data_IF_678371230374
#
_entry.id   IF_678371230374
#
_cell.length_a   1.000
_cell.length_b   1.000
_cell.length_c   1.000
_cell.angle_alpha   90.00
_cell.angle_beta   90.00
_cell.angle_gamma   90.00
#
_symmetry.space_group_name_H-M   'P 1'
#
loop_
_entity.id
_entity.type
_entity.pdbx_description
1 polymer ?
#
# COMPACT_ATOMS: atom_id res chain seq x y z
N UNK A 1 -30.79 82.66 44.93
CA UNK A 1 -30.78 81.70 45.50
C UNK A 1 -30.13 80.32 45.40
N UNK A 2 -29.30 80.01 46.27
CA UNK A 2 -28.10 78.90 46.38
C UNK A 2 -28.30 77.81 45.56
N UNK A 3 -27.41 77.00 45.05
CA UNK A 3 -26.25 76.24 45.32
C UNK A 3 -25.39 75.70 44.63
N UNK A 4 -24.35 75.61 44.72
CA UNK A 4 -23.43 74.48 43.86
C UNK A 4 -23.37 73.08 44.47
N UNK A 5 -22.63 72.69 44.32
CA UNK A 5 -21.50 71.33 43.63
C UNK A 5 -21.77 69.74 43.41
N UNK A 6 -21.76 69.60 42.68
CA UNK A 6 -20.11 68.84 41.83
C UNK A 6 -20.66 67.30 42.36
N UNK A 7 -20.59 66.81 41.88
CA UNK A 7 -19.97 64.88 41.77
C UNK A 7 -19.70 64.76 40.08
N UNK A 8 -18.35 64.34 40.20
CA UNK A 8 -17.25 63.69 38.78
C UNK A 8 -17.59 62.09 38.64
N UNK A 9 -17.12 61.96 37.15
CA UNK A 9 -17.03 60.52 36.72
C UNK A 9 -18.38 59.67 36.33
N UNK A 10 -18.12 59.05 35.33
CA UNK A 10 -17.39 58.61 34.05
C UNK A 10 -17.88 58.59 33.09
N UNK A 11 -17.44 59.29 32.00
CA UNK A 11 -17.81 59.27 30.35
C UNK A 11 -16.66 58.16 29.82
N UNK A 12 -16.72 57.18 29.23
CA UNK A 12 -15.92 56.37 28.61
C UNK A 12 -16.42 54.92 28.33
N UNK A 13 -17.33 54.43 27.63
CA UNK A 13 -17.04 52.82 26.65
C UNK A 13 -17.90 53.09 25.80
N UNK A 14 -18.13 53.55 24.76
CA UNK A 14 -18.49 53.13 23.25
C UNK A 14 -18.06 53.78 22.10
N UNK A 15 -16.93 53.71 22.01
CA UNK A 15 -16.44 53.31 20.17
C UNK A 15 -15.51 52.38 19.92
N UNK A 16 -15.29 51.62 19.06
CA UNK A 16 -14.37 50.43 18.64
C UNK A 16 -14.91 49.31 18.59
N UNK A 17 -15.86 48.83 17.15
CA UNK A 17 -16.35 47.72 17.44
C UNK A 17 -17.02 47.67 15.50
N UNK A 18 -15.91 48.66 14.94
CA UNK A 18 -16.20 48.11 13.41
C UNK A 18 -15.09 48.73 12.38
N UNK A 19 -14.04 47.12 12.49
CA UNK A 19 -12.87 46.96 11.56
C UNK A 19 -12.46 45.29 11.80
N UNK A 20 -13.35 44.75 10.91
CA UNK A 20 -12.77 43.45 10.66
C UNK A 20 -13.71 42.13 10.02
N UNK A 21 -14.41 42.79 8.85
CA UNK A 21 -15.18 42.13 7.82
C UNK A 21 -13.95 41.87 6.63
N UNK A 22 -12.93 41.08 6.66
CA UNK A 22 -11.95 40.35 5.83
C UNK A 22 -11.62 38.82 5.91
N UNK A 23 -13.01 38.57 5.62
CA UNK A 23 -13.15 37.17 5.86
C UNK A 23 -11.91 36.24 5.03
N UNK A 24 -10.94 36.11 5.46
CA UNK A 24 -9.72 35.44 4.75
C UNK A 24 -10.71 34.51 4.44
N UNK A 25 -10.44 33.89 2.28
CA UNK A 25 -11.18 33.05 1.73
C UNK A 25 -9.57 32.16 2.45
N UNK A 26 -9.92 30.85 3.12
CA UNK A 26 -9.01 30.07 3.19
C UNK A 26 -8.71 29.64 2.23
N UNK A 27 -7.20 28.98 1.91
CA UNK A 27 -7.13 28.62 0.31
C UNK A 27 -7.77 27.08 0.81
N UNK A 28 -8.58 27.19 -0.20
CA UNK A 28 -9.26 25.69 -0.60
C UNK A 28 -7.97 24.67 -0.93
N UNK A 29 -7.69 24.23 -0.23
CA UNK A 29 -6.84 22.54 -0.05
C UNK A 29 -7.43 21.77 -1.23
N UNK A 30 -6.80 21.90 -2.66
CA UNK A 30 -6.69 21.03 -3.56
C UNK A 30 -6.09 20.35 -3.04
N UNK A 31 -7.22 18.59 -3.64
CA UNK A 31 -6.21 17.57 -2.86
C UNK A 31 -5.52 17.27 -4.52
N UNK A 32 -4.76 17.12 -4.06
CA UNK A 32 -3.10 16.88 -4.81
C UNK A 32 -3.26 16.10 -6.18
N UNK A 33 -4.69 15.49 -6.49
CA UNK A 33 -5.17 14.98 -7.94
C UNK A 33 -3.97 13.17 -7.75
N UNK A 34 -3.44 13.51 -7.44
CA UNK A 34 -2.66 11.41 -7.24
C UNK A 34 -3.26 10.75 -6.64
N UNK A 35 -3.03 9.94 -7.48
CA UNK A 35 -3.49 8.75 -7.45
C UNK A 35 -2.78 7.84 -6.28
N UNK A 36 -3.84 7.21 -4.97
CA UNK A 36 -4.13 6.78 -3.84
C UNK A 36 -3.19 5.37 -4.18
N UNK A 37 -2.36 5.15 -3.18
CA UNK A 37 -1.65 3.95 -4.46
C UNK A 37 -1.11 2.98 -2.98
N UNK A 38 -1.10 2.00 -2.32
CA UNK A 38 -0.28 1.11 -1.04
C UNK A 38 -0.28 -0.38 -1.34
N UNK A 39 -0.07 -1.15 -0.35
CA UNK A 39 0.10 -2.81 -0.52
C UNK A 39 -1.77 -3.35 -0.55
N UNK A 40 -1.79 -4.07 -1.65
CA UNK A 40 -3.27 -4.58 -1.80
C UNK A 40 -4.29 -3.59 -2.56
N UNK A 41 -3.79 -2.71 -3.25
CA UNK A 41 -4.04 -1.82 -4.64
C UNK A 41 -4.13 -3.02 -5.78
N UNK A 42 -5.18 -2.70 -6.32
CA UNK A 42 -5.55 -3.15 -7.86
C UNK A 42 -4.11 -2.43 -9.20
N UNK A 43 -3.48 -2.88 -9.53
CA UNK A 43 -2.96 -2.81 -11.05
C UNK A 43 -2.71 -3.30 -11.79
N UNK A 44 -2.74 -2.56 -12.78
CA UNK A 44 -3.34 -2.94 -14.49
C UNK A 44 -1.98 -3.02 -15.27
N UNK A 45 -1.06 -4.19 -15.70
CA UNK A 45 -0.30 -4.09 -16.34
C UNK A 45 -0.18 -4.15 -17.77
N UNK A 46 0.30 -2.73 -18.96
CA UNK A 46 -0.11 -2.92 -19.62
C UNK A 46 -1.51 -2.74 -20.24
N UNK A 47 -2.34 -1.87 -19.54
CA UNK A 47 -3.44 -2.16 -19.75
C UNK A 47 -4.73 -3.75 -19.99
N UNK A 48 -4.08 -4.91 -19.87
CA UNK A 48 -4.15 -6.20 -19.96
C UNK A 48 -5.12 -6.92 -18.66
N UNK A 49 -3.44 -6.80 -17.98
CA UNK A 49 -2.88 -7.66 -17.64
C UNK A 49 -3.43 -7.11 -15.55
N UNK A 50 -4.15 -7.62 -14.92
CA UNK A 50 -4.79 -7.24 -13.26
C UNK A 50 -3.76 -7.77 -12.63
N UNK A 51 -3.00 -7.45 -11.90
CA UNK A 51 -2.80 -8.12 -10.35
C UNK A 51 -2.73 -7.13 -9.48
N UNK A 52 -1.72 -7.30 -7.60
CA UNK A 52 -2.05 -5.81 -7.18
C UNK A 52 -0.32 -6.30 -6.71
N UNK A 53 -0.28 -4.75 -6.16
CA UNK A 53 0.37 -3.96 -5.53
C UNK A 53 0.83 -4.44 -4.59
N UNK A 54 1.77 -5.08 -3.70
CA UNK A 54 2.65 -5.74 -2.75
C UNK A 54 2.74 -4.64 -1.80
N UNK A 55 3.61 -3.75 -2.15
CA UNK A 55 4.05 -2.43 -1.22
C UNK A 55 4.01 -1.41 -1.99
N UNK A 56 4.52 -0.03 -1.68
CA UNK A 56 5.24 0.79 -2.03
C UNK A 56 5.71 2.09 -0.56
N UNK A 57 6.58 2.20 -1.21
CA UNK A 57 7.82 3.36 -0.55
C UNK A 57 8.60 3.43 -1.30
N UNK A 58 10.31 4.14 -0.68
CA UNK A 58 11.10 4.24 -1.43
C UNK A 58 12.46 3.74 -1.14
N UNK A 59 13.43 3.73 -1.90
CA UNK A 59 14.34 2.89 -1.96
C UNK A 59 15.68 3.64 -1.49
N UNK A 60 16.98 3.04 -1.46
CA UNK A 60 18.11 4.22 -0.97
C UNK A 60 18.49 5.18 -1.92
N UNK A 61 17.97 5.48 -3.43
CA UNK A 61 18.20 6.12 -3.72
C UNK A 61 16.85 7.83 -3.96
N UNK A 62 15.94 7.06 -3.24
CA UNK A 62 15.03 8.44 -2.94
C UNK A 62 13.71 7.96 -4.02
N UNK A 63 14.15 6.88 -5.17
CA UNK A 63 12.75 6.70 -5.39
C UNK A 63 11.69 6.15 -4.91
N UNK A 64 10.72 6.40 -5.50
CA UNK A 64 9.16 5.60 -5.46
C UNK A 64 9.52 4.45 -5.96
N UNK A 65 8.88 2.86 -5.28
CA UNK A 65 9.16 1.48 -5.39
C UNK A 65 7.89 1.51 -5.15
N UNK A 66 7.83 0.53 -5.99
CA UNK A 66 7.19 -0.93 -5.28
C UNK A 66 6.72 -2.14 -5.89
N UNK A 67 6.27 -3.43 -5.32
CA UNK A 67 6.64 -4.69 -5.86
C UNK A 67 5.71 -5.20 -6.14
N UNK A 68 5.41 -6.45 -7.40
CA UNK A 68 4.47 -6.66 -7.66
C UNK A 68 4.87 -8.39 -8.12
N UNK A 69 4.34 -9.36 -8.54
CA UNK A 69 4.80 -10.37 -9.23
C UNK A 69 5.42 -10.37 -10.77
N UNK A 70 6.31 -11.09 -11.29
CA UNK A 70 6.80 -11.06 -11.76
C UNK A 70 5.87 -11.63 -13.23
N UNK A 71 5.13 -12.67 -13.24
CA UNK A 71 4.16 -13.26 -14.09
C UNK A 71 3.18 -12.29 -14.18
N UNK A 72 3.00 -10.98 -13.81
CA UNK A 72 2.25 -9.77 -14.14
C UNK A 72 2.75 -8.97 -15.54
N UNK A 73 4.10 -8.98 -15.73
CA UNK A 73 5.12 -8.12 -16.22
C UNK A 73 6.21 -8.04 -16.56
N UNK A 74 7.31 -7.61 -17.58
CA UNK A 74 8.78 -7.28 -16.95
C UNK A 74 9.09 -5.70 -17.37
N UNK A 75 10.34 -6.16 -17.28
CA UNK A 75 10.76 -4.77 -17.19
C UNK A 75 10.34 -3.44 -18.32
N UNK A 76 10.31 -2.90 -18.69
CA UNK A 76 9.42 -1.68 -19.59
C UNK A 76 7.62 -1.62 -19.62
N UNK A 77 7.41 -2.88 -19.06
CA UNK A 77 5.50 -2.51 -18.76
C UNK A 77 5.08 -1.31 -18.13
N UNK A 78 4.35 -1.02 -18.37
CA UNK A 78 4.05 -0.15 -17.88
C UNK A 78 2.57 -0.20 -16.88
N UNK A 79 2.48 0.39 -15.61
CA UNK A 79 1.70 0.14 -14.79
C UNK A 79 0.32 1.32 -14.38
N UNK A 80 -0.57 0.93 -14.65
CA UNK A 80 -1.91 1.61 -13.95
C UNK A 80 -2.60 1.35 -13.09
N UNK A 81 -3.23 2.34 -12.17
CA UNK A 81 -4.28 2.23 -11.06
C UNK A 81 -5.27 1.62 -11.61
N UNK A 82 -6.36 0.36 -11.16
CA UNK A 82 -7.29 -0.12 -11.40
C UNK A 82 -8.68 0.50 -11.00
N UNK A 83 -8.65 1.46 -10.06
CA UNK A 83 -9.25 1.83 -9.68
C UNK A 83 -9.89 3.50 -10.09
N UNK A 84 -8.63 3.88 -10.65
CA UNK A 84 -8.36 5.15 -11.96
C UNK A 84 -7.83 5.10 -13.01
N UNK A 85 -8.92 4.20 -13.87
CA UNK A 85 -7.85 3.91 -15.21
C UNK A 85 -7.97 5.70 -15.73
N UNK A 86 -8.35 6.24 -15.44
CA UNK A 86 -8.20 7.90 -16.21
C UNK A 86 -7.09 8.83 -15.76
N UNK A 87 -6.39 8.17 -14.74
CA UNK A 87 -5.40 8.63 -14.58
C UNK A 87 -3.78 8.35 -15.56
N UNK A 88 -4.27 7.22 -15.80
CA UNK A 88 -3.23 7.13 -17.53
C UNK A 88 -2.36 5.85 -16.78
N UNK A 89 -1.24 6.15 -17.36
CA UNK A 89 0.09 4.96 -16.44
C UNK A 89 0.50 6.05 -15.44
N UNK A 90 0.75 5.45 -14.57
CA UNK A 90 1.70 6.11 -13.32
C UNK A 90 2.75 5.24 -12.63
N UNK A 91 2.90 4.41 -13.69
CA UNK A 91 4.40 3.58 -13.03
C UNK A 91 4.84 3.21 -14.25
N UNK A 92 6.86 2.46 -14.09
CA UNK A 92 6.58 0.90 -15.20
C UNK A 92 7.36 0.29 -14.28
N UNK A 93 7.99 -1.14 -15.17
CA UNK A 93 8.43 -2.05 -14.08
C UNK A 93 9.80 -1.95 -14.38
N UNK A 94 11.01 -2.00 -13.88
CA UNK A 94 11.91 -1.39 -14.00
C UNK A 94 13.15 -2.65 -13.74
N UNK A 95 12.52 -3.70 -12.92
CA UNK A 95 13.31 -5.16 -12.75
C UNK A 95 12.35 -5.98 -12.41
N UNK A 96 13.17 -7.25 -12.22
CA UNK A 96 12.35 -8.37 -11.86
C UNK A 96 13.36 -9.66 -11.70
N UNK A 97 12.60 -11.01 -11.27
CA UNK A 97 13.33 -12.04 -11.55
C UNK A 97 12.31 -13.20 -11.58
N UNK A 98 12.58 -13.91 -12.27
CA UNK A 98 10.97 -15.01 -12.51
C UNK A 98 11.41 -16.18 -11.79
N UNK A 99 12.03 -16.13 -11.37
CA UNK A 99 12.53 -17.46 -10.16
C UNK A 99 12.33 -16.86 -8.83
N UNK A 100 12.07 -15.76 -8.74
CA UNK A 100 11.96 -15.36 -7.22
C UNK A 100 10.19 -14.55 -7.62
N UNK A 101 9.28 -14.84 -8.91
CA UNK A 101 8.11 -14.24 -9.20
C UNK A 101 7.95 -12.55 -8.76
N UNK A 102 8.82 -11.97 -8.96
CA UNK A 102 8.87 -10.39 -8.34
C UNK A 102 9.01 -9.53 -9.26
N UNK A 103 8.43 -8.61 -9.38
CA UNK A 103 8.60 -7.19 -10.26
C UNK A 103 9.09 -5.86 -9.12
N UNK A 104 9.76 -5.27 -9.89
CA UNK A 104 9.95 -3.56 -9.22
C UNK A 104 9.07 -2.56 -10.23
N UNK A 105 8.01 -2.01 -9.71
CA UNK A 105 7.64 -0.98 -10.36
C UNK A 105 8.28 0.43 -9.55
N UNK A 106 8.59 1.64 -10.61
CA UNK A 106 9.25 2.93 -10.17
C UNK A 106 7.60 3.63 -10.73
N UNK A 107 7.16 4.22 -9.39
CA UNK A 107 6.03 5.30 -9.65
C UNK A 107 6.54 6.39 -10.12
N UNK A 108 5.78 7.35 -10.68
CA UNK A 108 6.26 8.81 -11.07
C UNK A 108 4.80 9.32 -9.58
N UNK A 109 5.95 10.25 -8.68
CA UNK A 109 5.89 10.88 -8.00
C UNK A 109 4.82 12.12 -7.75
N UNK A 110 4.97 12.62 -9.09
CA UNK A 110 3.99 13.29 -9.50
C UNK A 110 2.97 13.00 -9.74
N UNK A 111 2.29 11.69 -9.88
CA UNK A 111 0.91 10.97 -10.01
C UNK A 111 0.56 10.30 -9.13
N UNK A 112 1.38 10.10 -7.71
CA UNK A 112 1.32 8.88 -7.15
C UNK A 112 1.33 9.73 -5.62
N UNK A 113 0.45 9.23 -5.05
CA UNK A 113 0.67 9.49 -3.23
C UNK A 113 0.53 8.12 -2.65
N UNK A 114 1.94 7.72 -2.11
CA UNK A 114 1.82 6.23 -1.40
C UNK A 114 1.39 6.32 -0.56
N UNK A 115 0.52 5.62 0.27
CA UNK A 115 -0.24 5.08 1.41
C UNK A 115 0.12 4.03 2.09
N UNK A 116 0.66 3.89 3.69
CA UNK A 116 0.62 2.97 4.46
C UNK A 116 -0.68 2.33 4.78
N UNK A 117 -1.48 2.92 4.52
CA UNK A 117 -2.83 2.01 4.82
C UNK A 117 -3.63 2.31 3.54
N UNK A 118 -4.08 0.97 3.11
CA UNK A 118 -4.82 1.22 1.79
C UNK A 118 -6.30 0.11 2.29
N UNK A 119 -7.43 1.09 2.03
CA UNK A 119 -9.07 -0.25 2.04
C UNK A 119 -8.84 -0.63 3.69
N UNK A 120 -8.01 -0.17 4.45
CA UNK A 120 -8.25 -0.51 5.97
C UNK A 120 -6.71 -1.94 6.07
N UNK A 121 -6.09 -2.46 5.07
CA UNK A 121 -4.94 -2.77 5.10
C UNK A 121 -3.27 -1.93 5.37
N UNK A 122 -3.02 -2.35 6.74
CA UNK A 122 -1.97 -1.61 7.15
C UNK A 122 -0.43 -2.51 6.62
N UNK A 123 0.58 -1.32 6.14
CA UNK A 123 1.31 -1.93 6.23
C UNK A 123 2.74 -1.15 6.41
N UNK A 124 3.38 -1.63 7.67
CA UNK A 124 3.99 -0.27 8.74
C UNK A 124 5.01 -0.55 8.94
N UNK A 125 5.84 -2.13 8.10
CA UNK A 125 6.99 -2.29 7.69
C UNK A 125 7.91 -3.78 7.47
N UNK A 126 8.41 -4.23 7.52
CA UNK A 126 8.95 -5.36 6.65
C UNK A 126 9.00 -6.32 7.94
N UNK A 127 8.58 -7.49 8.20
CA UNK A 127 8.49 -8.58 9.15
C UNK A 127 10.03 -9.96 8.82
N UNK A 128 10.01 -10.73 9.92
CA UNK A 128 10.62 -11.59 9.67
C UNK A 128 9.41 -13.05 8.76
N UNK A 129 9.99 -13.78 8.43
CA UNK A 129 9.32 -15.01 7.48
C UNK A 129 8.48 -15.49 8.53
N UNK A 130 7.28 -15.92 8.65
CA UNK A 130 6.27 -16.17 9.41
C UNK A 130 6.36 -17.63 9.63
N UNK A 131 6.31 -18.29 11.19
CA UNK A 131 6.72 -19.51 11.48
C UNK A 131 5.08 -20.00 11.73
N UNK A 132 5.15 -21.63 11.74
CA UNK A 132 4.09 -21.90 12.17
C UNK A 132 2.97 -21.79 13.29
N UNK A 133 1.49 -21.39 12.77
CA UNK A 133 0.62 -21.36 13.59
C UNK A 133 1.01 -19.62 13.65
N UNK A 134 1.13 -18.56 12.95
CA UNK A 134 1.17 -17.93 12.89
C UNK A 134 0.12 -16.88 12.10
N UNK A 135 -0.71 -16.28 12.52
CA UNK A 135 -1.72 -15.85 11.40
C UNK A 135 -1.48 -14.55 10.40
N UNK A 136 -1.26 -15.33 9.15
CA UNK A 136 -1.02 -14.01 8.04
C UNK A 136 -2.31 -13.50 7.64
N UNK A 137 -1.92 -12.68 6.97
CA UNK A 137 -3.35 -11.51 6.54
C UNK A 137 -3.05 -11.14 5.23
N UNK A 138 -4.11 -10.91 4.21
CA UNK A 138 -3.52 -10.39 2.68
C UNK A 138 -4.83 -9.34 2.36
N UNK A 139 -4.25 -8.59 1.37
CA UNK A 139 -4.88 -8.17 0.70
C UNK A 139 -5.12 -8.27 -0.74
N UNK A 140 -5.97 -8.74 -1.62
CA UNK A 140 -5.84 -8.68 -3.09
C UNK A 140 -7.05 -8.10 -3.87
N UNK A 141 -6.44 -7.94 -4.68
CA UNK A 141 -7.86 -7.58 -5.67
C UNK A 141 -8.85 -8.21 -5.92
N UNK A 142 -8.31 -9.51 -5.95
CA UNK A 142 -9.68 -10.38 -6.59
C UNK A 142 -10.49 -11.15 -5.03
N UNK A 143 -9.89 -11.69 -4.23
CA UNK A 143 -10.75 -12.25 -3.34
C UNK A 143 -10.55 -11.09 -1.85
N UNK A 144 -9.56 -9.92 -2.07
CA UNK A 144 -10.03 -8.50 -0.87
C UNK A 144 -9.38 -9.53 0.47
N UNK A 145 -9.44 -8.91 1.52
CA UNK A 145 -9.10 -9.17 2.94
C UNK A 145 -9.44 -10.66 3.15
N UNK A 146 -8.28 -11.04 3.55
CA UNK A 146 -8.06 -12.45 4.17
C UNK A 146 -7.59 -13.01 5.05
N UNK A 147 -7.38 -13.75 6.17
CA UNK A 147 -6.23 -14.47 7.09
C UNK A 147 -6.28 -15.70 7.02
N UNK A 148 -5.37 -16.32 7.50
CA UNK A 148 -5.16 -17.80 7.26
C UNK A 148 -3.91 -18.25 8.79
N UNK A 149 -4.08 -19.46 9.21
CA UNK A 149 -3.00 -19.66 9.46
C UNK A 149 -1.68 -19.89 8.63
N UNK A 150 -0.80 -19.70 8.79
CA UNK A 150 0.87 -20.38 8.44
C UNK A 150 0.87 -21.50 8.81
N UNK A 151 1.52 -22.37 7.64
CA UNK A 151 1.63 -24.12 7.64
C UNK A 151 3.32 -24.07 8.19
N UNK A 152 4.11 -23.25 7.06
CA UNK A 152 5.72 -22.30 7.21
C UNK A 152 6.51 -22.23 5.74
N UNK A 153 7.37 -22.95 5.88
CA UNK A 153 8.14 -22.94 4.21
C UNK A 153 7.64 -23.79 3.16
N UNK A 154 7.22 -23.68 1.91
CA UNK A 154 7.01 -23.93 1.13
C UNK A 154 7.50 -25.10 0.14
N UNK A 155 7.08 -25.31 -1.06
CA UNK A 155 8.38 -26.39 -1.63
C UNK A 155 9.42 -26.05 -1.94
N UNK A 156 9.10 -24.74 -2.90
CA UNK A 156 10.64 -24.17 -3.38
C UNK A 156 11.29 -23.13 -2.47
N UNK A 157 12.33 -23.29 -2.45
CA UNK A 157 13.16 -21.88 -1.41
C UNK A 157 13.07 -20.25 -1.50
N UNK A 158 12.23 -19.95 -0.22
CA UNK A 158 11.88 -18.63 -0.12
C UNK A 158 10.71 -18.87 -0.07
N UNK A 159 9.72 -19.50 -0.36
CA UNK A 159 8.32 -19.48 -0.16
C UNK A 159 7.49 -20.49 0.84
N UNK A 160 6.82 -19.74 1.03
CA UNK A 160 5.78 -19.82 2.71
C UNK A 160 4.43 -20.20 2.29
N UNK A 161 4.07 -21.19 2.97
CA UNK A 161 2.24 -21.68 2.84
C UNK A 161 1.80 -20.99 4.04
N UNK A 162 0.46 -20.65 3.81
CA UNK A 162 -0.73 -19.84 4.34
C UNK A 162 -1.95 -20.12 3.75
N UNK A 163 -2.87 -20.27 4.90
CA UNK A 163 -3.94 -20.51 4.17
C UNK A 163 -5.29 -19.26 4.40
N UNK A 164 -4.64 -18.11 3.72
CA UNK A 164 -5.27 -16.75 2.93
C UNK A 164 -5.80 -17.40 1.73
N UNK A 165 -6.86 -16.82 1.03
CA UNK A 165 -7.38 -17.32 0.21
C UNK A 165 -6.96 -16.57 -1.28
N UNK A 166 -6.30 -17.48 -1.90
CA UNK A 166 -5.92 -17.13 -3.53
C UNK A 166 -6.59 -17.11 -4.60
N UNK A 167 -6.65 -16.35 -5.70
CA UNK A 167 -7.47 -16.19 -7.25
C UNK A 167 -6.46 -15.65 -8.19
N UNK A 168 -6.16 -15.75 -9.18
CA UNK A 168 -6.09 -15.35 -10.60
C UNK A 168 -6.28 -14.02 -10.02
N UNK A 169 -5.39 -12.68 -10.40
CA UNK A 169 -5.42 -11.54 -9.85
C UNK A 169 -5.27 -10.74 -8.48
N UNK A 170 -4.71 -12.21 -7.64
CA UNK A 170 -4.35 -11.72 -6.06
C UNK A 170 -2.38 -12.19 -6.35
N UNK A 171 -2.07 -11.89 -7.43
CA UNK A 171 -0.96 -12.13 -7.81
C UNK A 171 -0.37 -11.07 -6.97
N UNK A 172 0.97 -11.00 -6.91
CA UNK A 172 1.76 -10.15 -5.66
C UNK A 172 0.87 -9.37 -4.75
N UNK A 173 -0.05 -9.64 -4.18
CA UNK A 173 -0.69 -9.02 -2.91
C UNK A 173 -0.28 -8.98 -1.87
N UNK A 174 -0.04 -8.44 -0.77
CA UNK A 174 1.18 -8.49 0.27
C UNK A 174 0.21 -9.65 1.44
N UNK A 175 1.15 -10.19 1.96
CA UNK A 175 0.67 -10.77 3.32
C UNK A 175 1.24 -10.56 4.25
N UNK A 176 1.03 -10.34 5.11
CA UNK A 176 1.37 -9.53 6.73
C UNK A 176 0.98 -10.99 7.70
N UNK A 177 1.83 -10.24 8.81
CA UNK A 177 1.80 -10.99 10.29
C UNK A 177 1.97 -9.68 11.05
N UNK A 178 1.14 -9.41 11.89
CA UNK A 178 0.71 -7.63 12.79
C UNK A 178 1.34 -6.85 11.80
N UNK A 179 0.62 -6.26 11.05
CA UNK A 179 1.07 -5.35 9.77
C UNK A 179 2.31 -4.92 9.44
N UNK A 180 3.48 -6.35 9.45
CA UNK A 180 4.31 -6.32 8.80
C UNK A 180 4.59 -7.24 7.72
N UNK A 181 4.95 -6.76 6.28
CA UNK A 181 5.04 -7.31 5.56
C UNK A 181 5.87 -8.53 5.39
N UNK A 182 5.51 -9.36 5.20
CA UNK A 182 6.39 -10.71 5.50
C UNK A 182 6.39 -11.56 3.81
N UNK A 183 5.42 -11.27 3.30
CA UNK A 183 5.39 -11.94 1.55
C UNK A 183 3.97 -11.46 0.71
N UNK A 184 4.65 -11.88 -0.83
CA UNK A 184 3.23 -11.50 -1.23
C UNK A 184 3.08 -12.74 -2.56
N UNK A 185 1.74 -13.02 -2.88
CA UNK A 185 1.05 -13.98 -3.27
C UNK A 185 1.86 -14.59 -5.09
N UNK A 186 2.23 -15.83 -4.94
CA UNK A 186 3.27 -16.37 -5.68
C UNK A 186 2.20 -17.51 -6.22
N UNK A 187 1.64 -18.10 -6.33
CA UNK A 187 0.97 -19.15 -6.61
C UNK A 187 -0.23 -20.10 -5.74
N UNK A 188 -1.06 -21.28 -5.55
CA UNK A 188 -1.70 -22.21 -5.52
C UNK A 188 -1.13 -23.04 -4.49
N UNK A 189 -0.73 -23.29 -2.74
CA UNK A 189 -0.03 -24.88 -3.20
C UNK A 189 -0.57 -26.28 -3.61
N UNK A 190 -1.87 -26.48 -4.28
CA UNK A 190 -2.34 -27.48 -4.92
C UNK A 190 -3.45 -27.64 -5.33
N UNK A 191 -3.38 -27.83 -6.58
CA UNK A 191 -4.51 -27.43 -7.52
C UNK A 191 -6.19 -28.66 -7.50
N UNK A 192 -5.24 -29.67 -6.74
CA UNK A 192 -6.26 -30.75 -6.12
C UNK A 192 -7.30 -30.31 -4.92
N UNK A 193 -6.89 -29.69 -4.80
CA UNK A 193 -7.69 -28.86 -3.42
C UNK A 193 -8.93 -27.71 -4.00
N UNK A 194 -10.25 -27.59 -3.10
CA UNK A 194 -11.11 -26.05 -3.91
C UNK A 194 -10.09 -25.26 -4.00
N UNK A 195 -10.67 -24.50 -4.68
CA UNK A 195 -10.03 -22.78 -4.99
C UNK A 195 -11.16 -22.28 -3.98
N UNK A 196 -10.38 -20.84 -3.40
CA UNK A 196 -10.64 -20.15 -2.57
C UNK A 196 -11.69 -19.15 -3.68
N UNK A 197 -13.09 -18.59 -2.90
CA UNK A 197 -13.88 -18.27 -4.20
C UNK A 197 -13.99 -17.01 -3.30
N UNK A 198 -14.17 -17.05 -1.74
CA UNK A 198 -14.85 -16.07 -0.68
C UNK A 198 -13.60 -16.15 0.26
N UNK A 199 -13.96 -15.48 1.45
CA UNK A 199 -12.74 -15.03 2.50
C UNK A 199 -14.08 -16.04 3.23
N UNK A 200 -14.89 -16.59 3.58
CA UNK A 200 -15.84 -17.81 4.40
C UNK A 200 -15.31 -19.20 4.07
N UNK A 201 -15.06 -19.54 3.15
CA UNK A 201 -14.73 -21.03 3.09
C UNK A 201 -13.81 -21.77 3.66
N UNK A 202 -13.40 -22.58 4.93
CA UNK A 202 -12.65 -22.49 6.10
C UNK A 202 -11.54 -24.00 5.48
N UNK A 203 -12.29 -24.93 4.39
CA UNK A 203 -11.08 -24.94 4.01
C UNK A 203 -11.22 -25.38 1.65
N UNK A 204 -9.64 -24.53 1.69
CA UNK A 204 -9.59 -24.16 0.30
C UNK A 204 -7.94 -24.88 -0.14
N UNK A 205 -7.61 -24.40 -1.08
CA UNK A 205 -6.21 -24.85 -0.94
C UNK A 205 -5.36 -23.65 -0.60
N UNK A 206 -4.20 -24.02 -0.02
CA UNK A 206 -3.43 -23.05 0.88
C UNK A 206 -2.84 -21.76 -0.59
N UNK A 207 -2.40 -20.44 -0.23
CA UNK A 207 -1.67 -19.91 -0.79
C UNK A 207 -0.14 -20.10 -0.74
N UNK A 208 0.50 -19.95 -1.80
CA UNK A 208 1.87 -19.76 -1.40
C UNK A 208 2.36 -18.51 -1.70
N UNK A 209 3.47 -18.22 -1.10
CA UNK A 209 3.76 -16.13 -1.08
C UNK A 209 5.38 -16.40 -0.93
N UNK A 210 5.39 -15.70 -1.51
CA UNK A 210 7.48 -15.40 -1.79
C UNK A 210 7.40 -14.43 -0.55
N UNK A 211 8.73 -14.87 0.21
CA UNK A 211 8.99 -14.28 1.04
C UNK A 211 9.38 -13.23 0.87
N UNK A 212 9.09 -11.43 1.39
CA UNK A 212 9.59 -10.33 1.12
C UNK A 212 11.30 -10.56 1.32
N UNK A 213 11.48 -10.93 2.77
CA UNK A 213 13.40 -11.01 2.68
C UNK A 213 14.01 -12.09 1.63
N UNK A 214 13.55 -12.63 1.22
CA UNK A 214 14.10 -13.37 0.19
C UNK A 214 14.10 -12.17 -1.21
N UNK A 215 13.40 -11.51 -1.67
CA UNK A 215 12.99 -10.87 -2.61
C UNK A 215 13.63 -9.79 -2.68
N UNK A 216 13.98 -8.84 -0.96
CA UNK A 216 14.68 -7.94 -1.00
C UNK A 216 15.78 -7.91 -0.49
N UNK A 217 16.40 -9.71 -0.19
CA UNK A 217 18.45 -9.87 -0.35
C UNK A 217 18.42 -10.53 -1.84
N UNK A 218 17.63 -10.50 -2.70
CA UNK A 218 17.85 -10.66 -4.18
C UNK A 218 18.33 -9.59 -4.42
N UNK A 219 17.21 -8.28 -4.50
CA UNK A 219 17.49 -6.95 -5.03
C UNK A 219 18.88 -6.09 -4.53
N UNK A 220 18.81 -6.90 -3.12
CA UNK A 220 20.34 -5.79 -2.84
C UNK A 220 21.30 -6.94 -3.45
N UNK A 221 21.55 -7.83 -3.30
CA UNK A 221 22.72 -8.54 -3.73
C UNK A 221 22.61 -8.38 -5.08
N UNK A 222 21.97 -8.16 -6.05
CA UNK A 222 22.48 -7.97 -7.18
C UNK A 222 22.23 -5.88 -7.68
N UNK A 223 22.14 -4.99 -6.56
CA UNK A 223 22.29 -3.58 -6.96
C UNK A 223 21.15 -3.17 -7.59
N UNK A 224 19.89 -3.91 -7.48
CA UNK A 224 18.88 -3.52 -8.51
C UNK A 224 18.23 -2.25 -7.68
N UNK A 225 16.83 -1.18 -8.94
CA UNK A 225 16.19 -0.59 -7.99
C UNK A 225 15.22 -1.13 -7.23
N UNK A 226 15.05 -0.50 -5.83
CA UNK A 226 14.42 -1.13 -5.04
C UNK A 226 15.57 -1.57 -3.54
N UNK A 227 16.89 -1.78 -4.31
CA UNK A 227 17.68 -1.47 -2.80
C UNK A 227 17.38 -0.83 -2.13
N UNK A 228 17.81 -1.44 -0.46
CA UNK A 228 17.32 -0.82 0.60
C UNK A 228 15.46 0.19 0.41
N UNK A 229 14.89 -0.97 -0.08
CA UNK A 229 13.96 -0.38 -0.27
C UNK A 229 12.96 0.10 1.66
N UNK A 230 12.24 0.80 2.06
CA UNK A 230 11.66 1.25 3.20
C UNK A 230 10.33 1.45 2.91
N UNK A 231 9.06 0.76 3.31
CA UNK A 231 7.52 1.08 3.12
C UNK A 231 7.37 2.25 3.23
N UNK A 232 6.00 3.13 2.90
CA UNK A 232 5.48 4.01 3.29
C UNK A 232 5.28 4.40 4.83
N UNK A 233 5.60 5.14 5.52
CA UNK A 233 5.31 5.06 7.09
C UNK A 233 4.32 5.52 7.04
N UNK A 234 3.33 5.10 7.78
CA UNK A 234 2.39 5.54 8.53
C UNK A 234 2.20 6.90 9.46
N UNK A 235 2.01 7.80 8.00
CA UNK A 235 1.89 9.40 9.12
C UNK A 235 0.29 9.16 9.29
N UNK A 236 -0.04 9.22 10.52
CA UNK A 236 -1.58 8.84 11.85
C UNK A 236 -2.41 10.48 11.32
#
# INVERSE_FOLDING_TARGET
MTTAQRVRLTARAALMALVALIAGVAPVATADGKVPMGGGAGIVVNGDTYCTLTSIGNDNTGALIGFTSAHCGGPGAQVASEDRPADGVIGTMVAGNDGLDYAVIRFDPAKVQPISNYKGFVIDGIGPDPTFGEVACKLGRTTGYSCGVTWGPGQDPGTIVNQVCGQPGDSGAPVTVNNKLVGMIHGAFSEDLPTCVVKFIPLHTPAVTMSINAILGDVAGKNRPGTGFVPTADVG
#
